data_IF_020137626116
#
_entry.id   IF_020137626116
#
_cell.length_a   1.000
_cell.length_b   1.000
_cell.length_c   1.000
_cell.angle_alpha   90.00
_cell.angle_beta   90.00
_cell.angle_gamma   90.00
#
_symmetry.space_group_name_H-M   'P 1'
#
loop_
_entity.id
_entity.type
_entity.pdbx_description
1 polymer ?
#
# COMPACT_ATOMS: atom_id res chain seq x y z
N UNK A 1 -9.90 -27.57 7.02
CA UNK A 1 -8.87 -26.61 6.21
C UNK A 1 -8.35 -26.04 7.54
N UNK A 2 -8.62 -25.31 8.54
CA UNK A 2 -8.40 -24.79 9.35
C UNK A 2 -6.80 -25.87 10.75
N UNK A 3 -7.78 -27.44 10.86
CA UNK A 3 -7.00 -28.15 11.34
C UNK A 3 -5.49 -28.49 10.74
N UNK A 4 -5.61 -28.85 9.47
CA UNK A 4 -4.18 -28.66 8.32
C UNK A 4 -3.19 -27.38 8.70
N UNK A 5 -4.07 -26.05 9.01
CA UNK A 5 -3.31 -24.52 9.04
C UNK A 5 -2.44 -24.95 10.59
N UNK A 6 -3.44 -25.57 11.55
CA UNK A 6 -3.04 -25.97 13.03
C UNK A 6 -1.80 -27.00 13.10
N UNK A 7 -1.30 -27.85 12.35
CA UNK A 7 -1.06 -29.03 12.63
C UNK A 7 0.22 -28.09 12.18
N UNK A 8 0.35 -27.66 10.75
CA UNK A 8 1.24 -26.62 10.22
C UNK A 8 2.20 -25.53 10.89
N UNK A 9 1.64 -25.26 11.47
CA UNK A 9 2.06 -24.01 12.68
C UNK A 9 2.32 -23.88 14.14
N UNK A 10 1.45 -25.39 14.59
CA UNK A 10 1.96 -25.83 16.28
C UNK A 10 2.20 -27.54 16.08
N UNK A 11 2.24 -28.39 15.48
CA UNK A 11 2.91 -29.34 15.28
C UNK A 11 4.71 -29.40 15.14
N UNK A 12 5.31 -28.88 14.29
CA UNK A 12 6.15 -28.48 14.07
C UNK A 12 7.12 -27.09 14.57
N UNK A 13 7.13 -26.52 15.66
CA UNK A 13 7.45 -25.57 15.81
C UNK A 13 9.07 -25.22 15.19
N UNK A 14 9.77 -25.93 14.99
CA UNK A 14 11.57 -26.16 14.89
C UNK A 14 11.22 -25.17 13.54
N UNK A 15 10.40 -25.63 12.78
CA UNK A 15 10.69 -25.28 11.09
C UNK A 15 10.31 -24.13 11.37
N UNK A 16 9.30 -23.32 11.76
CA UNK A 16 8.97 -21.92 12.48
C UNK A 16 9.69 -21.12 12.82
N UNK A 17 10.52 -21.46 14.02
CA UNK A 17 11.50 -21.17 14.48
C UNK A 17 13.38 -20.67 13.67
N UNK A 18 13.43 -21.44 12.72
CA UNK A 18 13.89 -21.59 11.71
C UNK A 18 13.80 -20.77 10.16
N UNK A 19 12.35 -21.00 10.19
CA UNK A 19 12.38 -19.60 9.17
C UNK A 19 12.21 -18.22 9.85
N UNK A 20 11.89 -18.33 10.86
CA UNK A 20 11.61 -16.89 11.51
C UNK A 20 13.36 -16.57 11.60
N UNK A 21 14.41 -17.31 12.33
CA UNK A 21 15.88 -17.40 12.08
C UNK A 21 16.20 -16.68 10.77
N UNK A 22 15.57 -17.64 9.35
CA UNK A 22 16.12 -16.97 8.12
C UNK A 22 15.44 -15.24 7.62
N UNK A 23 14.60 -15.25 8.21
CA UNK A 23 14.14 -14.17 7.63
C UNK A 23 14.84 -13.07 8.86
N UNK A 24 15.01 -13.22 10.02
CA UNK A 24 15.88 -12.24 10.62
C UNK A 24 17.01 -11.78 10.23
N UNK A 25 18.10 -12.61 9.64
CA UNK A 25 18.84 -12.61 9.03
C UNK A 25 18.67 -11.46 7.72
N UNK A 26 17.51 -11.78 6.73
CA UNK A 26 17.56 -10.99 5.64
C UNK A 26 17.38 -9.38 6.37
N UNK A 27 16.55 -9.45 6.93
CA UNK A 27 15.98 -8.06 7.57
C UNK A 27 16.98 -7.22 8.45
N UNK A 28 18.21 -8.22 9.33
CA UNK A 28 19.24 -7.17 9.31
C UNK A 28 20.00 -7.06 8.28
N UNK A 29 20.74 -7.56 7.20
CA UNK A 29 21.02 -7.32 6.24
C UNK A 29 20.41 -6.15 5.56
N UNK A 30 19.47 -6.19 5.36
CA UNK A 30 18.68 -4.72 4.54
C UNK A 30 18.97 -3.45 5.48
N UNK A 31 18.34 -3.56 6.91
CA UNK A 31 19.18 -2.61 7.63
C UNK A 31 20.69 -2.06 8.05
N UNK A 32 21.53 -3.45 7.94
CA UNK A 32 22.83 -2.58 7.38
C UNK A 32 23.20 -2.21 6.12
N UNK A 33 22.90 -2.72 4.86
CA UNK A 33 22.72 -0.98 3.70
C UNK A 33 22.02 -0.45 3.77
N UNK A 34 20.63 0.20 4.39
CA UNK A 34 19.95 0.99 4.51
C UNK A 34 21.18 2.00 5.37
N UNK A 35 21.75 1.46 6.63
CA UNK A 35 22.71 2.38 7.08
C UNK A 35 23.97 2.71 6.51
N UNK A 36 24.32 2.06 5.83
CA UNK A 36 25.60 1.97 4.70
C UNK A 36 25.34 3.05 4.17
N UNK A 37 24.12 3.32 2.90
CA UNK A 37 23.77 4.14 1.99
C UNK A 37 23.43 5.15 3.01
N UNK A 38 23.34 5.60 4.06
CA UNK A 38 22.67 7.33 4.32
C UNK A 38 23.81 7.82 4.98
N UNK A 39 25.12 6.97 5.36
CA UNK A 39 26.39 7.83 6.10
C UNK A 39 27.23 9.34 4.81
N UNK A 40 26.16 10.58 5.53
CA UNK A 40 26.12 11.89 4.97
C UNK A 40 25.17 12.00 3.89
N UNK A 41 24.76 13.62 3.89
CA UNK A 41 25.77 14.82 5.17
C UNK A 41 25.24 14.84 6.21
N UNK A 42 25.59 15.62 6.98
CA UNK A 42 25.52 16.13 8.32
C UNK A 42 23.90 16.97 8.88
N UNK A 43 23.76 16.74 9.81
CA UNK A 43 22.54 16.74 10.19
C UNK A 43 22.17 18.74 10.85
N UNK A 44 21.20 19.27 9.46
CA UNK A 44 21.17 21.08 10.07
C UNK A 44 19.92 20.82 11.14
N UNK A 45 20.11 21.50 12.33
CA UNK A 45 19.09 21.81 13.22
C UNK A 45 18.12 22.78 12.53
N UNK A 46 16.89 21.85 12.66
CA UNK A 46 15.50 22.15 11.94
C UNK A 46 15.16 22.72 13.83
N UNK A 47 14.22 24.03 13.68
CA UNK A 47 14.13 24.62 14.76
C UNK A 47 12.36 24.03 14.81
N UNK A 48 11.75 24.03 16.14
CA UNK A 48 10.79 23.84 16.62
C UNK A 48 9.33 24.46 16.26
N UNK A 49 9.08 24.42 15.25
CA UNK A 49 7.53 25.36 14.80
C UNK A 49 6.82 24.80 13.95
N UNK A 50 5.92 23.53 14.07
CA UNK A 50 5.11 23.50 12.96
C UNK A 50 4.00 22.19 13.58
N UNK A 51 3.40 22.07 14.47
CA UNK A 51 2.52 21.24 15.26
C UNK A 51 1.31 21.73 15.25
N UNK A 52 1.05 22.51 14.66
CA UNK A 52 -0.54 23.44 14.14
C UNK A 52 -1.10 23.28 13.50
N UNK A 53 -1.01 22.69 12.38
CA UNK A 53 -1.91 22.50 11.07
C UNK A 53 -2.73 21.52 10.44
N UNK A 54 -2.88 19.86 11.09
CA UNK A 54 -3.83 19.22 10.78
C UNK A 54 -4.78 19.57 10.94
N UNK A 55 -5.69 19.98 12.15
CA UNK A 55 -6.71 20.11 12.78
C UNK A 55 -7.98 20.82 11.61
N UNK A 56 -7.44 21.95 11.02
CA UNK A 56 -7.68 22.59 10.25
C UNK A 56 -8.57 22.31 8.96
N UNK A 57 -8.30 21.48 8.32
CA UNK A 57 -8.88 20.76 7.24
C UNK A 57 -9.80 19.98 7.11
N UNK A 58 -10.51 20.28 8.08
CA UNK A 58 -11.83 19.44 8.70
C UNK A 58 -13.65 20.06 8.47
N UNK A 59 -12.96 21.36 9.20
CA UNK A 59 -14.03 21.84 8.81
C UNK A 59 -14.72 22.79 7.38
N UNK A 60 -13.82 22.82 6.89
CA UNK A 60 -14.65 23.23 5.24
C UNK A 60 -15.00 22.50 4.47
N UNK A 61 -15.75 21.45 4.70
CA UNK A 61 -16.61 20.81 3.94
C UNK A 61 -17.94 20.63 4.02
N UNK A 62 -18.35 21.22 5.39
CA UNK A 62 -20.00 21.25 5.71
C UNK A 62 -20.70 22.42 5.58
N UNK A 63 -19.62 23.77 5.24
CA UNK A 63 -20.37 25.04 5.30
C UNK A 63 -20.25 25.10 3.20
N UNK A 64 -21.14 24.24 2.89
CA UNK A 64 -21.27 24.36 1.46
C UNK A 64 -22.92 24.27 0.96
N UNK A 65 -23.81 23.77 1.75
CA UNK A 65 -24.98 22.88 1.36
C UNK A 65 -26.23 23.20 2.32
N UNK A 66 -26.87 24.68 2.24
CA UNK A 66 -28.14 25.16 2.54
C UNK A 66 -28.14 26.40 2.04
N UNK A 67 -29.02 26.96 1.19
CA UNK A 67 -30.13 27.92 0.87
C UNK A 67 -31.25 27.63 -0.12
N UNK A 68 -32.32 26.72 -0.06
CA UNK A 68 -33.61 27.18 -1.27
C UNK A 68 -33.78 25.86 -1.82
N UNK A 69 -34.75 25.00 -2.05
CA UNK A 69 -36.07 25.18 -2.18
C UNK A 69 -36.68 25.80 -3.18
N UNK A 70 -37.32 25.33 -3.84
CA UNK A 70 -38.72 24.38 -3.80
C UNK A 70 -39.41 24.31 -5.01
N UNK A 71 -40.47 23.03 -5.22
CA UNK A 71 -41.11 21.83 -4.87
C UNK A 71 -41.41 20.84 -5.57
N UNK A 72 -41.74 19.60 -5.23
CA UNK A 72 -42.78 18.77 -5.84
C UNK A 72 -43.16 17.39 -5.36
N UNK A 73 -43.98 17.04 -4.94
CA UNK A 73 -44.58 15.50 -4.14
C UNK A 73 -45.15 14.53 -4.98
N UNK A 74 -44.78 13.38 -5.01
CA UNK A 74 -46.59 12.53 -4.84
C UNK A 74 -46.07 11.07 -3.77
N UNK A 75 -47.08 11.16 -2.78
CA UNK A 75 -47.26 9.64 -1.93
C UNK A 75 -46.61 8.38 -2.16
N UNK A 76 -46.38 7.34 -1.44
CA UNK A 76 -47.57 6.57 -1.03
C UNK A 76 -46.77 5.73 0.60
N UNK A 77 -47.71 5.49 1.43
CA UNK A 77 -48.08 4.27 2.09
C UNK A 77 -47.62 3.08 2.08
N UNK A 78 -47.43 2.40 2.97
CA UNK A 78 -48.23 2.12 4.55
C UNK A 78 -47.24 1.52 5.42
N UNK A 79 -47.95 1.43 6.64
CA UNK A 79 -47.76 0.52 8.06
C UNK A 79 -46.35 0.13 8.91
N UNK A 80 -46.53 0.16 9.70
CA UNK A 80 -46.04 -0.37 11.08
C UNK A 80 -46.16 -1.48 11.32
N UNK A 81 -45.00 -2.22 12.05
CA UNK A 81 -44.84 -2.49 13.48
C UNK A 81 -43.91 -2.45 14.12
N UNK A 82 -43.64 -2.33 15.71
CA UNK A 82 -42.37 -2.38 16.55
C UNK A 82 -42.86 -2.86 17.48
N UNK A 83 -41.95 -3.12 18.56
CA UNK A 83 -42.41 -3.33 19.66
C UNK A 83 -40.70 -2.55 21.05
N UNK A 84 -40.99 -2.05 21.80
CA UNK A 84 -40.04 -1.48 22.73
C UNK A 84 -39.92 -3.00 23.89
N UNK A 85 -38.75 -3.12 24.48
CA UNK A 85 -38.68 -2.79 26.22
C UNK A 85 -37.63 -2.55 26.89
N UNK A 86 -37.46 -1.90 27.72
CA UNK A 86 -36.43 -0.59 28.10
C UNK A 86 -36.16 -0.98 29.36
N UNK A 87 -35.18 -0.79 30.58
CA UNK A 87 -34.45 -0.68 31.99
C UNK A 87 -34.00 -2.00 32.55
N UNK A 88 -32.65 -1.31 33.32
CA UNK A 88 -32.38 -0.40 34.36
C UNK A 88 -30.55 -0.65 33.95
N UNK A 89 -29.53 0.12 34.37
CA UNK A 89 -29.44 0.94 35.66
C UNK A 89 -29.07 0.18 36.95
N UNK A 90 -27.94 0.30 37.23
CA UNK A 90 -27.48 1.59 37.77
C UNK A 90 -25.35 0.72 38.38
N UNK A 91 -24.45 1.75 37.94
CA UNK A 91 -23.40 1.48 38.73
C UNK A 91 -22.57 1.66 39.89
N UNK A 92 -22.13 1.19 40.73
CA UNK A 92 -21.54 2.38 42.27
C UNK A 92 -20.01 2.14 41.95
N UNK A 93 -18.77 1.92 42.35
CA UNK A 93 -17.75 2.05 42.92
C UNK A 93 -18.03 1.80 44.81
N UNK A 94 -16.63 1.92 45.42
CA UNK A 94 -15.60 1.74 45.39
C UNK A 94 -14.92 1.25 46.59
N UNK A 95 -13.85 0.50 46.88
CA UNK A 95 -12.67 0.63 47.84
C UNK A 95 -11.24 -0.07 47.93
N UNK A 96 -10.16 0.12 48.69
CA UNK A 96 -8.93 -0.52 48.02
C UNK A 96 -8.86 -0.53 50.09
N UNK A 97 -8.28 -2.30 50.44
CA UNK A 97 -7.53 -2.49 51.10
C UNK A 97 -5.84 -3.16 50.90
N UNK A 98 -5.07 -3.01 51.39
CA UNK A 98 -3.66 -3.57 50.80
C UNK A 98 -2.77 -4.20 52.64
N UNK A 99 -1.78 -5.15 52.77
CA UNK A 99 -1.48 -5.38 53.38
C UNK A 99 -0.23 -6.74 53.32
N UNK A 100 1.22 -6.83 53.88
CA UNK A 100 2.25 -7.60 53.23
C UNK A 100 2.50 -9.05 53.58
N UNK A 101 3.25 -9.75 53.06
CA UNK A 101 4.12 -10.96 52.63
C UNK A 101 5.07 -10.99 54.07
N UNK A 102 5.02 -12.05 54.71
CA UNK A 102 6.29 -13.12 53.99
C UNK A 102 6.22 -14.16 54.34
N UNK A 103 7.12 -15.24 53.40
CA UNK A 103 8.28 -15.61 53.79
C UNK A 103 8.85 -16.67 52.97
N UNK A 104 10.81 -17.00 53.23
CA UNK A 104 11.54 -17.03 52.08
C UNK A 104 11.60 -18.62 52.13
N UNK A 105 11.10 -18.96 50.67
CA UNK A 105 12.31 -20.65 50.88
C UNK A 105 12.93 -20.23 49.04
N UNK A 106 13.79 -21.21 49.51
CA UNK A 106 15.39 -21.16 48.33
C UNK A 106 14.85 -21.91 47.43
N UNK A 107 14.41 -22.27 46.20
CA UNK A 107 14.61 -23.23 45.33
C UNK A 107 14.73 -22.93 43.76
N UNK A 108 16.20 -23.40 43.62
CA UNK A 108 16.40 -23.42 41.94
C UNK A 108 15.33 -22.70 40.66
N UNK A 109 15.81 -21.59 40.54
CA UNK A 109 15.31 -20.98 39.21
C UNK A 109 15.76 -22.20 38.14
N UNK A 110 14.28 -22.58 37.54
CA UNK A 110 14.58 -23.15 35.97
C UNK A 110 15.48 -22.62 35.20
N UNK A 111 16.41 -23.09 34.01
CA UNK A 111 17.00 -22.03 33.52
C UNK A 111 16.27 -22.14 32.47
N UNK A 112 15.71 -20.96 32.84
CA UNK A 112 15.33 -19.84 31.73
C UNK A 112 15.53 -20.56 29.84
N UNK A 113 15.01 -20.93 29.53
CA UNK A 113 14.67 -20.69 27.60
C UNK A 113 14.51 -19.38 27.53
N UNK A 114 15.42 -18.99 26.58
CA UNK A 114 15.05 -16.98 26.49
C UNK A 114 13.91 -17.98 25.32
N UNK A 115 12.52 -17.73 26.16
CA UNK A 115 11.67 -17.98 25.30
C UNK A 115 11.14 -16.19 24.79
N UNK A 116 11.60 -16.13 23.40
CA UNK A 116 11.76 -15.25 22.10
C UNK A 116 10.33 -14.57 21.96
N UNK A 117 9.83 -13.51 23.22
CA UNK A 117 8.13 -12.77 23.13
C UNK A 117 8.17 -12.34 21.73
N UNK A 118 7.90 -12.41 21.00
CA UNK A 118 7.71 -11.62 19.46
C UNK A 118 6.38 -11.25 19.85
N UNK A 119 6.17 -9.44 19.40
CA UNK A 119 5.05 -9.17 19.06
C UNK A 119 4.18 -9.21 17.84
N UNK A 120 3.16 -9.65 17.38
CA UNK A 120 3.18 -10.29 16.06
C UNK A 120 1.25 -9.76 15.64
N UNK A 121 1.51 -9.76 14.37
CA UNK A 121 -0.52 -9.64 13.61
C UNK A 121 -0.29 -10.73 12.83
N UNK A 122 -1.72 -11.30 12.37
CA UNK A 122 -2.12 -11.97 11.13
C UNK A 122 -3.13 -11.39 10.16
N UNK A 123 -2.31 -11.41 8.99
CA UNK A 123 -2.69 -10.85 8.09
C UNK A 123 -3.60 -11.94 7.40
N UNK A 124 -4.93 -12.02 7.72
CA UNK A 124 -5.59 -13.02 6.33
C UNK A 124 -6.25 -12.21 5.61
N UNK A 125 -6.65 -13.05 3.95
CA UNK A 125 -7.14 -12.95 2.74
C UNK A 125 -7.70 -14.32 2.56
N UNK A 126 -8.98 -14.47 2.91
CA UNK A 126 -9.83 -15.29 1.67
C UNK A 126 -10.42 -14.83 0.69
N UNK A 127 -10.66 -15.69 -0.36
CA UNK A 127 -11.02 -15.47 -1.70
C UNK A 127 -11.58 -16.66 -2.01
N UNK A 128 -12.32 -16.80 -3.44
CA UNK A 128 -12.92 -17.75 -4.37
C UNK A 128 -14.72 -17.99 -3.48
N UNK A 129 -15.17 -18.99 -3.34
CA UNK A 129 -15.83 -19.36 -2.84
C UNK A 129 -15.99 -19.35 -0.80
N UNK A 130 -14.39 -19.87 -0.58
CA UNK A 130 -14.01 -19.75 1.07
C UNK A 130 -14.65 -18.54 1.59
N UNK A 131 -14.04 -17.90 0.56
CA UNK A 131 -14.71 -16.07 1.26
C UNK A 131 -16.38 -15.50 1.38
N UNK A 132 -16.81 -17.00 0.83
CA UNK A 132 -18.16 -16.49 1.47
C UNK A 132 -18.79 -17.49 2.75
N UNK A 133 -18.17 -18.05 3.25
CA UNK A 133 -18.20 -19.24 4.61
C UNK A 133 -17.61 -18.61 5.40
N UNK A 134 -15.95 -18.25 5.29
CA UNK A 134 -15.14 -18.01 6.23
C UNK A 134 -14.26 -16.17 6.01
N UNK A 135 -14.64 -15.68 6.68
CA UNK A 135 -14.25 -13.95 6.78
C UNK A 135 -13.04 -13.92 6.79
N UNK A 136 -12.14 -13.41 6.44
CA UNK A 136 -10.68 -12.68 6.34
C UNK A 136 -10.00 -12.14 8.21
N UNK A 137 -11.08 -11.92 8.63
CA UNK A 137 -11.05 -11.62 10.05
C UNK A 137 -11.34 -12.07 11.08
N UNK A 138 -12.13 -13.87 10.61
CA UNK A 138 -12.30 -14.94 11.43
C UNK A 138 -10.92 -15.97 11.26
N UNK A 139 -11.08 -15.66 10.05
CA UNK A 139 -9.33 -16.79 10.11
C UNK A 139 -7.96 -16.27 10.66
N UNK A 140 -8.14 -15.03 10.39
CA UNK A 140 -6.93 -14.41 10.88
C UNK A 140 -7.24 -13.97 12.56
N UNK A 141 -8.07 -13.99 13.14
CA UNK A 141 -8.51 -14.19 14.96
C UNK A 141 -8.20 -15.47 15.05
N UNK A 142 -8.96 -16.78 14.36
CA UNK A 142 -8.65 -18.10 14.74
C UNK A 142 -7.15 -18.90 14.76
N UNK A 143 -6.33 -18.13 13.84
CA UNK A 143 -5.16 -18.28 14.31
C UNK A 143 -4.24 -17.45 14.90
N UNK A 144 -4.54 -16.23 15.40
CA UNK A 144 -3.61 -15.60 15.98
C UNK A 144 -4.45 -15.86 17.59
N UNK A 145 -5.34 -16.55 18.37
CA UNK A 145 -5.75 -17.09 19.22
C UNK A 145 -4.95 -17.85 19.33
N UNK A 146 -4.28 -19.19 18.38
CA UNK A 146 -3.47 -20.27 18.03
C UNK A 146 -2.18 -19.71 18.88
N UNK A 147 -1.86 -18.82 18.11
CA UNK A 147 -0.35 -18.21 18.21
C UNK A 147 -0.11 -17.45 19.35
N UNK A 148 -1.20 -16.93 20.22
CA UNK A 148 -1.06 -16.09 21.87
C UNK A 148 -1.07 -17.67 22.41
N UNK A 149 -1.87 -18.93 22.32
CA UNK A 149 -1.90 -20.02 22.82
C UNK A 149 0.04 -20.73 23.11
N UNK A 150 0.87 -20.42 22.67
CA UNK A 150 2.13 -20.84 22.11
C UNK A 150 3.21 -19.54 22.71
N UNK A 151 2.60 -18.83 23.53
CA UNK A 151 3.00 -17.45 24.42
C UNK A 151 3.67 -16.13 23.60
N UNK A 152 3.02 -16.13 22.21
CA UNK A 152 3.22 -15.26 21.38
C UNK A 152 2.40 -13.74 21.51
N UNK A 153 2.75 -12.47 21.50
CA UNK A 153 2.17 -11.37 22.10
C UNK A 153 1.41 -10.80 21.00
N UNK A 154 0.48 -10.54 20.79
CA UNK A 154 -0.19 -10.11 19.59
C UNK A 154 -0.34 -8.26 19.62
N UNK A 155 0.33 -7.64 18.75
CA UNK A 155 0.24 -6.59 17.98
C UNK A 155 -0.44 -6.28 16.73
N UNK A 156 -1.23 -5.42 16.90
CA UNK A 156 -2.07 -5.19 15.49
C UNK A 156 -1.57 -3.50 14.71
N UNK A 157 -0.86 -3.27 15.64
CA UNK A 157 -0.24 -1.90 15.09
C UNK A 157 1.39 -1.66 14.63
N UNK A 158 2.29 -2.10 15.49
CA UNK A 158 3.23 -2.37 15.62
C UNK A 158 4.15 -3.68 15.63
N UNK A 159 3.68 -4.76 15.15
CA UNK A 159 4.03 -5.91 15.59
C UNK A 159 5.93 -6.10 15.13
N UNK A 160 6.27 -6.70 15.75
CA UNK A 160 7.84 -7.66 14.90
C UNK A 160 7.32 -7.96 13.91
N UNK A 161 6.44 -9.07 13.78
CA UNK A 161 6.42 -10.29 12.73
C UNK A 161 4.75 -10.07 12.44
N UNK A 162 4.93 -10.16 10.93
CA UNK A 162 3.83 -10.53 10.26
C UNK A 162 3.63 -11.84 9.54
N UNK A 163 1.99 -12.49 10.34
CA UNK A 163 1.90 -13.92 9.65
C UNK A 163 1.06 -13.44 8.59
N UNK A 164 1.37 -14.01 7.23
CA UNK A 164 0.25 -13.57 6.23
C UNK A 164 -0.17 -15.45 5.84
N UNK A 165 -1.76 -15.10 5.41
CA UNK A 165 -2.45 -16.16 5.45
C UNK A 165 -3.40 -15.41 3.88
N UNK A 166 -3.18 -16.85 2.96
CA UNK A 166 -4.07 -16.50 1.87
C UNK A 166 -4.96 -18.10 1.51
N UNK A 167 -6.10 -18.36 2.14
CA UNK A 167 -7.17 -19.11 1.93
C UNK A 167 -7.77 -19.04 0.33
N UNK A 168 -7.86 -19.83 -0.59
CA UNK A 168 -8.68 -19.76 -1.66
C UNK A 168 -9.46 -21.47 -1.71
N UNK A 169 -9.90 -21.32 -2.97
CA UNK A 169 -10.79 -23.22 -3.31
C UNK A 169 -9.44 -23.95 -3.97
N UNK A 170 -8.34 -23.74 -4.16
CA UNK A 170 -7.52 -24.72 -4.66
C UNK A 170 -6.32 -24.92 -3.48
N UNK A 171 -5.84 -23.49 -2.89
CA UNK A 171 -4.37 -23.78 -1.92
C UNK A 171 -4.73 -23.09 -0.83
N UNK A 172 -3.79 -23.00 0.04
CA UNK A 172 -4.04 -22.22 1.42
C UNK A 172 -2.29 -22.39 1.82
N UNK A 173 -2.00 -20.56 1.88
CA UNK A 173 -0.84 -20.19 1.74
C UNK A 173 -0.74 -19.61 3.62
N UNK A 174 0.78 -19.84 4.14
CA UNK A 174 0.28 -19.36 5.35
C UNK A 174 2.34 -18.85 5.18
N UNK A 175 2.88 -18.12 5.67
CA UNK A 175 4.05 -18.04 5.73
C UNK A 175 4.28 -16.47 5.98
N UNK A 176 5.98 -15.82 6.30
CA UNK A 176 5.71 -14.37 6.35
C UNK A 176 6.26 -13.75 5.65
N UNK A 177 5.52 -12.54 5.33
CA UNK A 177 6.49 -11.39 4.33
C UNK A 177 7.55 -10.91 4.15
N UNK A 178 8.35 -11.11 3.38
CA UNK A 178 9.80 -10.52 3.51
C UNK A 178 9.53 -8.91 3.59
N UNK A 179 8.52 -8.04 3.15
CA UNK A 179 8.89 -6.95 2.86
C UNK A 179 7.54 -6.48 3.54
N UNK A 180 7.67 -5.18 4.68
CA UNK A 180 6.71 -4.74 5.20
C UNK A 180 6.04 -3.91 4.43
N UNK A 181 6.01 -3.29 3.67
CA UNK A 181 5.35 -2.22 2.23
C UNK A 181 5.70 -2.66 1.20
N UNK A 182 4.26 -2.70 0.45
CA UNK A 182 4.24 -3.15 -1.38
C UNK A 182 6.01 -2.83 -2.06
N UNK A 183 6.27 -3.59 -2.53
CA UNK A 183 7.72 -3.03 -3.44
C UNK A 183 7.44 -2.52 -4.58
N UNK A 184 5.92 -1.80 -5.05
CA UNK A 184 5.53 -0.66 -5.77
C UNK A 184 6.04 0.86 -4.96
N UNK A 185 6.60 0.67 -3.51
CA UNK A 185 6.38 1.93 -2.65
C UNK A 185 7.74 2.15 -3.12
N UNK A 186 7.90 3.27 -4.27
CA UNK A 186 9.32 3.78 -4.75
C UNK A 186 9.71 4.85 -3.77
N UNK A 187 10.50 5.41 -3.07
CA UNK A 187 10.98 6.44 -2.55
C UNK A 187 11.28 7.34 -3.28
N UNK A 188 10.98 7.34 -4.80
CA UNK A 188 11.70 8.12 -5.55
C UNK A 188 10.36 8.57 -6.33
N UNK A 189 9.55 7.97 -5.64
CA UNK A 189 7.71 8.46 -6.81
C UNK A 189 7.21 8.93 -5.07
N UNK A 190 7.20 10.35 -5.38
CA UNK A 190 6.41 11.51 -4.23
C UNK A 190 5.15 11.48 -4.68
N UNK A 191 4.57 11.24 -5.84
CA UNK A 191 2.82 11.40 -6.31
C UNK A 191 2.73 10.35 -7.45
N UNK A 192 2.28 9.15 -6.51
CA UNK A 192 1.66 7.91 -7.57
C UNK A 192 0.58 8.05 -8.50
N UNK A 193 1.19 7.32 -9.52
CA UNK A 193 0.05 7.73 -10.52
C UNK A 193 -0.16 5.90 -10.83
N UNK A 194 0.30 5.85 -12.09
CA UNK A 194 0.10 3.80 -12.62
C UNK A 194 1.03 3.60 -11.36
N UNK A 195 0.66 2.56 -10.93
CA UNK A 195 1.54 1.37 -10.11
C UNK A 195 2.79 0.87 -10.56
N UNK A 196 3.78 1.52 -9.97
CA UNK A 196 5.43 1.14 -10.52
C UNK A 196 5.38 -0.56 -11.04
N UNK A 197 4.88 -1.37 -10.30
CA UNK A 197 5.38 -2.63 -10.64
C UNK A 197 4.18 -3.09 -12.07
N UNK A 198 3.38 -2.08 -12.58
CA UNK A 198 3.06 -2.57 -13.60
C UNK A 198 3.75 -1.37 -14.76
N UNK A 199 3.73 -0.38 -14.94
CA UNK A 199 4.85 0.55 -15.41
C UNK A 199 5.92 0.08 -16.01
N UNK A 200 6.92 -0.19 -14.64
CA UNK A 200 7.89 -1.09 -15.53
C UNK A 200 7.92 -3.07 -15.63
N UNK A 201 7.23 -3.45 -15.85
CA UNK A 201 6.58 -4.74 -16.31
C UNK A 201 6.15 -4.10 -17.72
N UNK A 202 5.31 -3.01 -18.44
CA UNK A 202 5.06 -2.07 -19.31
C UNK A 202 6.61 -1.89 -19.67
N UNK A 203 7.00 -1.79 -19.98
CA UNK A 203 8.62 -0.62 -20.06
C UNK A 203 9.06 -2.30 -20.39
N UNK A 204 9.33 -3.57 -19.76
CA UNK A 204 10.18 -4.58 -20.07
C UNK A 204 9.38 -5.45 -21.40
N UNK A 205 8.40 -5.03 -21.43
CA UNK A 205 7.76 -5.22 -22.78
C UNK A 205 7.78 -4.52 -24.42
N UNK A 206 8.64 -3.38 -24.10
CA UNK A 206 9.01 -2.56 -24.91
C UNK A 206 10.05 -2.29 -25.56
N UNK A 207 10.75 -3.26 -25.33
CA UNK A 207 12.47 -3.96 -26.04
C UNK A 207 13.14 -2.67 -26.46
N UNK A 208 13.40 -1.87 -25.48
CA UNK A 208 14.10 -0.69 -25.32
C UNK A 208 15.24 -0.91 -25.43
N UNK A 209 15.75 -0.60 -26.58
CA UNK A 209 17.40 -0.78 -26.70
C UNK A 209 17.91 0.56 -26.46
N UNK A 210 19.62 0.31 -26.63
CA UNK A 210 20.46 0.93 -26.15
C UNK A 210 20.65 2.43 -27.41
N UNK A 211 20.27 3.43 -26.55
CA UNK A 211 20.57 4.66 -26.93
C UNK A 211 19.06 4.92 -27.44
N UNK A 212 18.26 4.67 -27.46
CA UNK A 212 16.47 4.46 -27.49
C UNK A 212 16.15 6.02 -27.61
N UNK A 213 14.65 6.29 -28.61
CA UNK A 213 14.00 7.31 -27.99
C UNK A 213 12.64 6.84 -27.18
N UNK A 214 12.53 7.03 -25.93
CA UNK A 214 11.40 6.67 -26.07
C UNK A 214 9.78 7.48 -25.35
N UNK A 215 8.52 7.36 -25.84
CA UNK A 215 7.85 8.20 -25.67
C UNK A 215 6.78 8.29 -25.04
N UNK A 216 6.14 8.29 -23.91
CA UNK A 216 4.66 7.97 -23.22
C UNK A 216 3.77 9.56 -23.75
N UNK A 217 2.99 9.30 -24.41
CA UNK A 217 2.10 10.92 -24.88
C UNK A 217 1.00 11.06 -24.47
N UNK A 218 1.23 10.49 -23.04
CA UNK A 218 -0.07 10.75 -21.95
C UNK A 218 0.45 10.27 -20.84
N UNK A 219 1.87 10.99 -20.45
CA UNK A 219 2.73 10.52 -19.45
C UNK A 219 1.80 10.40 -18.09
N UNK A 220 1.08 11.40 -17.79
CA UNK A 220 0.16 11.75 -16.24
C UNK A 220 1.53 11.98 -15.27
N UNK A 221 1.57 11.44 -14.38
CA UNK A 221 2.52 11.75 -12.96
C UNK A 221 4.49 10.79 -13.78
N UNK A 222 4.48 10.85 -14.48
CA UNK A 222 5.24 10.21 -15.54
C UNK A 222 6.02 8.55 -15.11
N UNK A 223 5.08 7.89 -14.61
CA UNK A 223 5.55 6.40 -13.80
C UNK A 223 5.92 5.51 -14.91
N UNK A 224 5.94 5.53 -15.88
CA UNK A 224 6.26 4.62 -17.01
C UNK A 224 7.81 5.06 -17.23
N UNK A 225 8.01 6.47 -17.73
CA UNK A 225 9.29 6.74 -18.22
C UNK A 225 10.48 6.72 -16.21
N UNK A 226 9.88 6.90 -15.63
CA UNK A 226 10.83 7.00 -14.30
C UNK A 226 10.46 5.38 -13.81
N UNK A 227 10.31 4.28 -14.23
CA UNK A 227 10.70 2.82 -13.95
C UNK A 227 11.64 2.78 -14.92
N UNK A 228 11.31 2.66 -16.29
CA UNK A 228 11.84 2.42 -17.38
C UNK A 228 13.57 3.37 -17.46
N UNK A 229 13.89 4.11 -17.06
CA UNK A 229 14.54 5.29 -17.32
C UNK A 229 15.54 4.80 -15.99
N UNK A 230 15.34 4.18 -15.10
CA UNK A 230 15.83 3.38 -13.93
C UNK A 230 16.98 1.65 -14.24
N UNK A 231 15.99 1.11 -15.38
CA UNK A 231 16.43 -0.14 -15.69
C UNK A 231 17.17 -0.02 -16.91
N UNK A 232 16.36 0.93 -18.18
CA UNK A 232 17.85 1.13 -19.35
C UNK A 232 17.94 2.70 -19.31
N UNK A 233 19.25 2.71 -18.45
CA UNK A 233 19.74 4.52 -18.50
C UNK A 233 20.13 4.82 -19.54
N UNK A 234 20.75 3.93 -20.49
CA UNK A 234 20.97 4.46 -22.01
C UNK A 234 20.28 4.97 -22.89
N UNK A 235 19.34 5.06 -22.30
CA UNK A 235 17.85 5.66 -23.57
C UNK A 235 17.42 7.17 -23.09
N UNK A 236 16.55 7.64 -24.10
CA UNK A 236 16.39 8.72 -23.52
C UNK A 236 14.75 8.90 -23.83
N UNK A 237 14.05 9.76 -22.97
CA UNK A 237 12.87 9.44 -22.49
C UNK A 237 12.06 11.05 -22.70
N UNK A 238 10.89 11.07 -23.50
CA UNK A 238 10.34 12.17 -23.57
C UNK A 238 8.70 11.87 -22.82
N UNK A 239 7.64 12.90 -21.98
CA UNK A 239 6.70 12.73 -21.44
C UNK A 239 5.50 13.83 -22.16
N UNK A 240 4.88 13.47 -22.92
CA UNK A 240 3.41 14.57 -23.49
C UNK A 240 1.95 13.98 -22.01
N UNK A 241 1.91 15.44 -21.76
CA UNK A 241 0.57 15.50 -21.21
C UNK A 241 0.13 16.64 -21.56
N UNK A 242 -1.33 16.55 -21.21
CA UNK A 242 -2.18 18.16 -21.28
C UNK A 242 -2.54 19.04 -20.35
N UNK A 243 -2.27 18.45 -19.23
CA UNK A 243 -2.57 18.63 -18.09
C UNK A 243 -1.31 19.32 -17.21
N UNK A 244 -1.20 20.95 -16.56
CA UNK A 244 -0.34 21.07 -16.12
C UNK A 244 -0.06 20.84 -14.83
N UNK A 245 -1.26 19.86 -14.03
CA UNK A 245 -0.82 19.53 -12.54
C UNK A 245 -0.50 17.71 -12.66
N UNK A 246 -0.40 17.13 -13.47
CA UNK A 246 -0.07 15.90 -14.11
C UNK A 246 1.55 16.46 -14.53
N UNK A 247 2.09 17.42 -14.97
CA UNK A 247 3.53 17.62 -15.47
C UNK A 247 4.08 18.02 -14.29
N UNK A 248 3.89 18.83 -13.47
CA UNK A 248 4.35 19.39 -12.30
C UNK A 248 4.07 18.06 -11.05
N UNK A 249 3.33 17.04 -11.15
CA UNK A 249 3.74 15.83 -10.70
C UNK A 249 4.59 15.39 -11.14
N UNK A 250 5.23 15.06 -12.40
CA UNK A 250 5.66 14.11 -12.92
C UNK A 250 7.21 15.11 -12.54
N UNK A 251 7.37 16.16 -13.06
CA UNK A 251 8.55 16.94 -12.50
C UNK A 251 8.79 16.60 -11.00
N UNK A 252 8.21 16.65 -9.97
CA UNK A 252 8.73 16.53 -8.97
C UNK A 252 9.10 14.74 -8.60
N UNK A 253 8.39 14.23 -9.10
CA UNK A 253 8.96 12.35 -9.64
C UNK A 253 10.43 12.67 -9.97
N UNK A 254 10.61 13.01 -11.05
CA UNK A 254 11.61 13.24 -11.69
C UNK A 254 12.69 13.29 -11.03
N UNK A 255 12.28 14.82 -10.49
CA UNK A 255 13.71 15.75 -9.62
C UNK A 255 13.68 14.62 -8.05
N UNK A 256 13.01 13.95 -7.80
CA UNK A 256 13.38 12.70 -6.61
C UNK A 256 14.00 11.28 -7.34
N UNK A 257 13.77 11.71 -8.64
CA UNK A 257 14.62 10.27 -8.82
C UNK A 257 16.00 10.73 -9.41
N UNK A 258 15.89 11.88 -9.84
CA UNK A 258 17.80 11.97 -10.53
C UNK A 258 17.21 11.98 -11.79
N UNK A 259 16.42 12.22 -12.73
CA UNK A 259 16.67 11.83 -13.71
C UNK A 259 16.29 12.82 -15.12
N UNK A 260 16.50 14.00 -14.50
CA UNK A 260 16.14 15.21 -14.97
C UNK A 260 17.12 15.60 -16.75
N UNK A 261 18.33 14.51 -16.72
CA UNK A 261 19.09 14.93 -17.71
C UNK A 261 18.37 12.96 -18.59
N UNK A 262 17.80 12.49 -18.39
CA UNK A 262 16.92 11.26 -18.86
C UNK A 262 15.74 11.26 -19.40
N UNK A 263 15.28 12.47 -18.69
CA UNK A 263 13.31 12.60 -19.05
C UNK A 263 12.93 13.84 -18.99
N UNK A 264 12.29 14.55 -20.61
CA UNK A 264 11.41 15.26 -21.01
C UNK A 264 10.62 15.55 -21.09
N UNK A 265 9.78 16.89 -20.50
CA UNK A 265 8.21 16.33 -20.44
C UNK A 265 7.95 18.02 -21.25
N UNK A 266 6.64 17.66 -22.07
CA UNK A 266 6.44 18.38 -23.02
C UNK A 266 4.66 18.68 -22.60
N UNK A 267 4.11 19.97 -22.62
CA UNK A 267 2.81 19.83 -22.66
C UNK A 267 1.97 20.01 -24.19
N UNK A 268 1.57 19.13 -24.49
CA UNK A 268 0.83 18.65 -25.90
C UNK A 268 -0.35 17.81 -25.39
N UNK A 269 -1.02 17.62 -26.53
CA UNK A 269 -2.05 16.87 -26.77
C UNK A 269 -2.01 15.36 -28.14
N UNK A 270 -1.74 14.12 -27.13
CA UNK A 270 -1.43 13.56 -28.35
C UNK A 270 -2.44 13.02 -29.36
N UNK A 271 -3.12 14.45 -29.91
CA UNK A 271 -3.93 14.25 -31.30
C UNK A 271 -2.78 15.14 -32.01
N UNK A 272 -2.12 15.93 -31.62
CA UNK A 272 -1.19 16.67 -32.59
C UNK A 272 0.09 16.81 -31.34
N UNK A 273 1.11 16.18 -31.22
CA UNK A 273 2.28 16.39 -30.61
C UNK A 273 3.23 16.91 -31.57
N UNK A 274 3.85 17.89 -30.98
CA UNK A 274 4.62 19.16 -31.71
C UNK A 274 5.95 18.77 -31.24
N UNK A 275 6.22 16.88 -32.00
CA UNK A 275 7.37 16.39 -32.59
C UNK A 275 7.22 15.71 -34.12
N UNK A 276 8.83 15.82 -34.62
CA UNK A 276 8.83 15.10 -36.49
C UNK A 276 7.86 14.17 -36.23
N UNK A 277 7.72 13.60 -37.55
CA UNK A 277 7.46 12.14 -37.88
C UNK A 277 8.73 11.21 -37.66
N UNK A 278 8.39 9.91 -37.31
CA UNK A 278 9.76 8.60 -37.34
C UNK A 278 10.45 9.05 -36.26
N UNK A 279 10.23 9.70 -35.17
CA UNK A 279 11.39 10.25 -34.36
C UNK A 279 11.30 10.08 -32.88
N UNK A 280 11.09 8.35 -32.67
CA UNK A 280 10.91 7.66 -31.31
C UNK A 280 10.98 6.08 -31.85
N UNK A 281 11.75 5.49 -30.87
CA UNK A 281 11.80 3.67 -31.85
C UNK A 281 11.07 3.38 -30.49
N UNK A 282 10.10 3.90 -29.55
CA UNK A 282 9.27 2.93 -28.70
C UNK A 282 8.00 3.96 -28.38
N UNK A 283 6.92 3.42 -28.05
CA UNK A 283 5.70 4.47 -27.81
C UNK A 283 5.12 3.85 -26.63
N UNK A 284 4.83 3.90 -24.95
CA UNK A 284 4.49 3.39 -24.25
C UNK A 284 3.60 4.01 -23.28
N UNK A 285 2.09 3.84 -23.12
CA UNK A 285 1.67 4.79 -22.09
C UNK A 285 0.23 3.87 -22.35
N UNK A 286 0.07 4.20 -20.88
CA UNK A 286 -1.68 4.38 -19.84
C UNK A 286 -2.86 5.04 -20.50
N UNK A 287 -2.89 4.60 -21.18
CA UNK A 287 -4.11 5.55 -21.85
C UNK A 287 -5.11 5.65 -21.00
N UNK A 288 -6.59 6.70 -20.91
CA UNK A 288 -7.02 7.21 -19.92
C UNK A 288 -8.27 6.23 -20.14
N UNK A 289 -8.87 5.59 -19.17
CA UNK A 289 -9.99 4.36 -19.47
C UNK A 289 -11.00 4.30 -18.61
N UNK A 290 -11.48 5.83 -18.64
CA UNK A 290 -12.84 5.83 -18.47
C UNK A 290 -13.43 5.97 -17.08
N UNK A 291 -12.65 5.51 -16.08
CA UNK A 291 -13.28 5.24 -14.28
C UNK A 291 -12.73 6.32 -13.44
N UNK A 292 -11.80 7.24 -13.80
CA UNK A 292 -11.34 8.79 -13.24
C UNK A 292 -11.48 10.34 -14.18
N UNK A 293 -11.28 9.62 -15.11
CA UNK A 293 -11.50 10.62 -16.23
C UNK A 293 -12.80 10.02 -17.14
N UNK A 294 -14.12 10.89 -17.12
CA UNK A 294 -15.80 10.22 -17.74
C UNK A 294 -15.27 9.96 -19.62
N UNK A 295 -15.40 9.05 -19.69
CA UNK A 295 -15.19 8.63 -20.60
C UNK A 295 -17.08 8.36 -21.59
N UNK A 296 -17.01 9.63 -22.74
CA UNK A 296 -18.41 9.25 -23.61
C UNK A 296 -17.96 9.21 -24.78
N UNK A 297 -16.69 10.02 -24.67
CA UNK A 297 -16.63 10.37 -26.55
C UNK A 297 -15.17 9.65 -26.85
N UNK A 298 -14.39 9.20 -25.85
CA UNK A 298 -13.09 9.28 -25.82
C UNK A 298 -12.61 7.78 -26.46
N UNK A 299 -13.01 6.99 -26.97
CA UNK A 299 -13.89 5.40 -27.97
C UNK A 299 -13.40 5.83 -28.93
N UNK A 300 -14.27 6.73 -29.58
CA UNK A 300 -13.82 7.82 -30.70
C UNK A 300 -12.62 8.26 -31.16
N UNK A 301 -11.28 8.63 -29.85
CA UNK A 301 -10.09 9.27 -30.30
C UNK A 301 -9.23 8.44 -29.94
N UNK A 302 -9.62 7.11 -29.74
CA UNK A 302 -8.69 5.98 -29.84
C UNK A 302 -8.09 5.97 -31.54
N UNK A 303 -8.94 6.07 -32.37
CA UNK A 303 -7.80 5.70 -33.56
C UNK A 303 -7.13 7.44 -33.83
N UNK A 304 -7.28 8.74 -33.33
CA UNK A 304 -6.44 10.00 -33.34
C UNK A 304 -5.06 9.25 -32.93
N UNK A 305 -5.57 9.00 -31.41
CA UNK A 305 -4.62 8.83 -30.91
C UNK A 305 -3.56 7.86 -31.21
N UNK A 306 -4.02 6.53 -32.11
CA UNK A 306 -2.99 5.29 -32.36
C UNK A 306 -2.28 5.96 -33.82
N UNK A 307 -2.98 6.78 -34.52
CA UNK A 307 -2.25 7.73 -35.81
C UNK A 307 -0.85 8.26 -35.46
N UNK A 308 -1.42 9.14 -34.51
CA UNK A 308 -0.30 10.28 -33.99
C UNK A 308 0.44 8.92 -33.09
N UNK A 309 0.80 7.81 -32.67
CA UNK A 309 2.06 7.05 -32.35
C UNK A 309 2.23 6.36 -33.39
N UNK A 310 1.77 6.25 -34.37
CA UNK A 310 2.25 5.40 -35.44
C UNK A 310 3.14 6.73 -36.34
N UNK A 311 3.05 7.94 -36.44
CA UNK A 311 3.52 8.65 -37.16
C UNK A 311 4.51 9.29 -37.02
#
# INVERSE_FOLDING_TARGET
MLHKIKNLVTEEPKHWLDVIAIWRKLHVYEREKDAVSQENPLPLKRKSEEETNIATKRQKTEQARGTVSEECQVEARDTCVGAERKSNRDCWTESKTSLEDPSRSSGEKPIANEQLSFSFRVSCRCSGAIAKILTSQEGGAALGTLMKQHGWQADLRDPDLEIFVHLNDIYSVVGIPLFRLPLANREYIKTAGLRSTVAWAMASLAEISVSAFVLDPMCGLGTILLEAAKEWPEACYWGADISDSQLEGADVNIRTAGLMDKIELLKASVKALPLPSESFDAVISDIPFGKKFKIRKDIELLPDILQEMER
#
